data_IF_514087229459
#
_entry.id   IF_514087229459
#
_cell.length_a   1.000
_cell.length_b   1.000
_cell.length_c   1.000
_cell.angle_alpha   90.00
_cell.angle_beta   90.00
_cell.angle_gamma   90.00
#
_symmetry.space_group_name_H-M   'P 1'
#
loop_
_entity.id
_entity.type
_entity.pdbx_description
1 polymer ?
#
# COMPACT_ATOMS: atom_id res chain seq x y z
N UNK A 1 -9.95 -16.10 -5.00
CA UNK A 1 -10.44 -14.84 -6.49
C UNK A 1 -10.14 -13.86 -5.64
N UNK A 2 -10.83 -13.25 -4.54
CA UNK A 2 -9.93 -11.41 -4.23
C UNK A 2 -8.47 -11.69 -4.31
N UNK A 3 -7.89 -12.65 -3.30
CA UNK A 3 -6.42 -12.14 -3.27
C UNK A 3 -5.49 -12.70 -5.02
N UNK A 4 -6.44 -13.23 -6.02
CA UNK A 4 -5.77 -12.88 -7.29
C UNK A 4 -6.12 -12.04 -7.78
N UNK A 5 -6.84 -11.17 -7.91
CA UNK A 5 -7.08 -9.95 -7.95
C UNK A 5 -6.33 -9.00 -7.16
N UNK A 6 -6.08 -9.35 -5.88
CA UNK A 6 -5.24 -8.19 -5.42
C UNK A 6 -3.32 -8.56 -5.75
N UNK A 7 -2.90 -10.26 -5.95
CA UNK A 7 -1.83 -10.24 -6.70
C UNK A 7 -1.50 -9.38 -7.96
N UNK A 8 -2.61 -9.43 -8.69
CA UNK A 8 -2.76 -9.06 -10.08
C UNK A 8 -2.17 -7.19 -9.86
N UNK A 9 -2.93 -6.80 -9.27
CA UNK A 9 -3.23 -5.13 -9.06
C UNK A 9 -1.72 -5.01 -8.77
N UNK A 10 -1.11 -5.87 -7.24
CA UNK A 10 0.60 -5.42 -6.95
C UNK A 10 1.34 -5.23 -8.43
N UNK A 11 1.45 -6.72 -9.30
CA UNK A 11 1.72 -6.66 -10.60
C UNK A 11 1.40 -5.73 -11.69
N UNK A 12 0.79 -5.52 -11.18
CA UNK A 12 0.00 -3.89 -12.24
C UNK A 12 0.99 -2.65 -11.74
N UNK A 13 1.42 -2.67 -10.27
CA UNK A 13 1.93 -1.28 -9.72
C UNK A 13 1.08 -0.89 -9.16
N UNK A 14 -0.13 -0.67 -9.12
CA UNK A 14 -1.51 -0.09 -8.58
C UNK A 14 -1.52 0.36 -6.96
N UNK A 15 -2.04 1.21 -7.13
CA UNK A 15 -2.20 1.93 -5.44
C UNK A 15 -3.07 1.92 -4.45
N UNK A 16 -4.32 1.60 -5.17
CA UNK A 16 -5.40 0.92 -4.85
C UNK A 16 -6.27 0.25 -6.03
N UNK A 17 -7.31 -0.62 -5.20
CA UNK A 17 -8.06 -1.63 -6.02
C UNK A 17 -9.62 -1.23 -5.46
N UNK A 18 -10.82 -0.83 -6.14
CA UNK A 18 -12.08 -1.17 -5.71
C UNK A 18 -13.03 -1.68 -6.77
N UNK A 19 -13.51 -2.65 -5.65
CA UNK A 19 -13.90 -3.78 -5.56
C UNK A 19 -15.60 -3.74 -5.59
N UNK A 20 -16.18 -3.68 -6.10
CA UNK A 20 -18.07 -3.56 -6.31
C UNK A 20 -18.40 -5.15 -6.19
N UNK A 21 -19.76 -5.72 -5.73
CA UNK A 21 -20.41 -6.76 -6.41
C UNK A 21 -21.08 -6.67 -7.85
N UNK A 22 -21.08 -7.41 -8.36
CA UNK A 22 -21.44 -8.06 -9.33
C UNK A 22 -20.49 -7.03 -10.74
N UNK A 23 -19.19 -6.67 -9.90
CA UNK A 23 -18.96 -5.71 -11.36
C UNK A 23 -17.27 -6.41 -11.54
N UNK A 24 -16.70 -5.63 -12.32
CA UNK A 24 -15.42 -6.14 -12.40
C UNK A 24 -14.34 -5.24 -11.48
N UNK A 25 -13.53 -5.72 -11.48
CA UNK A 25 -12.61 -5.01 -10.34
C UNK A 25 -11.63 -3.79 -11.56
N UNK A 26 -11.34 -2.27 -10.16
CA UNK A 26 -11.26 -1.20 -10.78
C UNK A 26 -9.98 -0.65 -10.27
N UNK A 27 -8.76 -1.22 -11.21
CA UNK A 27 -7.54 -0.14 -10.33
C UNK A 27 -7.06 0.92 -10.68
N UNK A 28 -6.58 1.53 -9.44
CA UNK A 28 -5.81 2.58 -9.63
C UNK A 28 -4.49 2.84 -10.11
N UNK A 29 -4.16 3.43 -11.30
CA UNK A 29 -2.63 2.81 -11.71
C UNK A 29 -1.92 4.46 -12.38
N UNK A 30 -0.81 4.93 -11.67
CA UNK A 30 -0.14 6.15 -11.30
C UNK A 30 -1.36 6.95 -11.53
N UNK A 31 -2.15 7.12 -10.42
CA UNK A 31 -3.16 8.21 -10.37
C UNK A 31 -4.57 8.26 -11.52
N UNK A 32 -5.04 6.83 -12.54
CA UNK A 32 -5.81 6.87 -13.44
C UNK A 32 -6.70 5.69 -12.94
N UNK A 33 -7.56 5.69 -12.93
CA UNK A 33 -8.51 4.15 -12.49
C UNK A 33 -9.34 4.16 -14.23
N UNK A 34 -8.36 2.25 -14.37
CA UNK A 34 -8.81 1.34 -15.00
C UNK A 34 -9.46 0.49 -14.37
N UNK A 35 -10.71 0.07 -15.59
CA UNK A 35 -11.69 -1.45 -15.42
C UNK A 35 -10.96 -2.40 -15.67
N UNK A 36 -10.37 -3.60 -15.01
CA UNK A 36 -9.68 -4.67 -15.28
C UNK A 36 -10.34 -5.32 -16.32
N UNK A 37 -9.75 -6.65 -16.99
CA UNK A 37 -9.90 -7.30 -18.21
C UNK A 37 -10.37 -8.62 -17.00
N UNK A 38 -11.07 -8.65 -16.04
CA UNK A 38 -11.08 -9.87 -14.75
C UNK A 38 -12.49 -10.45 -14.65
N UNK A 39 -12.84 -11.34 -13.94
CA UNK A 39 -14.73 -11.41 -14.01
C UNK A 39 -14.79 -10.55 -12.78
N UNK A 40 -16.26 -10.94 -13.16
CA UNK A 40 -17.02 -9.88 -11.91
C UNK A 40 -16.99 -10.24 -10.97
N UNK A 41 -17.14 -9.68 -9.67
CA UNK A 41 -16.82 -10.37 -8.38
C UNK A 41 -17.82 -10.28 -7.59
N UNK A 42 -18.50 -11.90 -7.25
CA UNK A 42 -19.71 -11.95 -6.61
C UNK A 42 -19.60 -11.11 -5.30
N UNK A 43 -20.78 -11.54 -4.59
CA UNK A 43 -21.25 -10.79 -3.11
C UNK A 43 -20.78 -11.79 -2.70
N UNK A 44 -20.55 -13.06 -2.28
CA UNK A 44 -20.19 -14.05 -1.62
C UNK A 44 -19.01 -13.82 -1.33
N UNK A 45 -18.15 -13.51 -2.21
CA UNK A 45 -16.62 -13.67 -2.62
C UNK A 45 -15.94 -12.63 -1.55
N UNK A 46 -16.72 -11.47 -1.62
CA UNK A 46 -16.39 -10.36 -1.01
C UNK A 46 -16.84 -10.48 0.68
N UNK A 47 -17.58 -10.75 1.08
CA UNK A 47 -17.88 -11.08 2.20
C UNK A 47 -17.70 -12.23 2.97
N UNK A 48 -16.53 -13.55 2.31
CA UNK A 48 -15.99 -14.51 2.55
C UNK A 48 -14.75 -13.36 2.91
N UNK A 49 -13.97 -12.60 2.57
CA UNK A 49 -12.60 -11.84 2.11
C UNK A 49 -12.58 -10.98 3.72
N UNK A 50 -14.12 -10.61 3.66
CA UNK A 50 -13.95 -9.77 4.78
C UNK A 50 -14.02 -10.64 6.02
N UNK A 51 -14.75 -11.74 6.29
CA UNK A 51 -14.82 -12.67 7.38
C UNK A 51 -13.60 -13.17 7.39
N UNK A 52 -12.53 -13.45 6.25
CA UNK A 52 -11.24 -14.27 6.53
C UNK A 52 -10.25 -13.07 7.49
N UNK A 53 -10.20 -12.09 6.90
CA UNK A 53 -9.12 -11.31 7.08
C UNK A 53 -9.90 -9.76 8.42
N UNK A 54 -10.85 -10.19 8.58
CA UNK A 54 -11.23 -8.72 9.80
C UNK A 54 -11.58 -9.93 10.74
N UNK A 55 -11.39 -8.92 11.96
CA UNK A 55 -11.81 -9.51 13.08
C UNK A 55 -13.47 -9.17 13.42
N UNK A 56 -13.89 -7.87 12.84
CA UNK A 56 -15.38 -7.62 12.71
C UNK A 56 -16.20 -8.77 12.31
N UNK A 57 -17.23 -8.76 13.05
CA UNK A 57 -18.56 -9.28 12.29
C UNK A 57 -19.02 -8.23 11.20
N UNK A 58 -19.37 -9.39 9.90
CA UNK A 58 -20.25 -9.14 8.85
C UNK A 58 -21.24 -8.42 8.81
N UNK A 59 -21.61 -7.74 9.82
CA UNK A 59 -23.05 -7.20 10.10
C UNK A 59 -22.34 -6.08 10.41
N UNK A 60 -21.30 -4.97 11.01
CA UNK A 60 -21.35 -3.82 10.88
C UNK A 60 -21.53 -3.29 8.86
N UNK A 61 -22.06 -1.80 9.30
CA UNK A 61 -21.95 -0.99 7.65
C UNK A 61 -20.56 -0.81 6.98
N UNK A 62 -19.66 -1.08 7.92
CA UNK A 62 -18.43 -0.52 7.30
C UNK A 62 -17.19 -1.66 8.35
N UNK A 63 -15.94 -2.11 7.67
CA UNK A 63 -15.06 -2.55 8.19
C UNK A 63 -13.94 -2.27 7.45
N UNK A 64 -13.04 -1.92 8.47
CA UNK A 64 -11.34 -1.09 8.54
C UNK A 64 -10.52 -2.34 8.90
N UNK A 65 -9.70 -2.64 8.13
CA UNK A 65 -8.15 -3.64 8.73
C UNK A 65 -7.53 -3.41 7.97
N UNK A 66 -6.60 -4.29 8.49
CA UNK A 66 -5.08 -4.31 7.33
C UNK A 66 -5.00 -5.89 7.51
N UNK A 67 -4.55 -6.27 6.27
CA UNK A 67 -4.04 -8.08 6.05
C UNK A 67 -3.19 -8.17 5.35
N UNK A 68 -2.61 -8.90 5.55
CA UNK A 68 -0.90 -9.58 4.47
C UNK A 68 -1.51 -10.50 3.84
N UNK A 69 -1.15 -11.02 2.60
CA UNK A 69 -1.09 -12.04 1.54
C UNK A 69 -0.14 -12.31 0.77
N UNK A 70 0.09 -14.02 1.40
CA UNK A 70 1.21 -14.66 0.59
C UNK A 70 1.79 -14.10 -0.98
N UNK A 71 2.60 -13.80 -1.02
CA UNK A 71 3.66 -13.22 -2.62
C UNK A 71 2.45 -12.07 -3.04
N UNK A 72 2.16 -11.34 -2.27
CA UNK A 72 1.48 -10.38 -2.78
C UNK A 72 1.81 -8.61 -1.71
N UNK A 73 1.90 -9.08 -0.86
CA UNK A 73 2.02 -7.84 0.39
C UNK A 73 0.96 -7.62 1.20
N UNK A 74 1.06 -6.53 1.57
CA UNK A 74 0.04 -6.21 2.70
C UNK A 74 -0.86 -4.74 2.25
N UNK A 75 -2.12 -4.68 3.04
CA UNK A 75 -3.19 -3.83 2.35
C UNK A 75 -3.82 -3.37 3.35
N UNK A 76 -4.35 -1.91 3.41
CA UNK A 76 -5.38 -1.73 3.72
C UNK A 76 -6.67 -1.69 2.85
N UNK A 77 -7.57 -2.34 3.80
CA UNK A 77 -8.87 -3.03 3.56
C UNK A 77 -10.00 -2.15 4.07
N UNK A 78 -10.79 -1.19 3.02
CA UNK A 78 -11.96 -0.68 3.65
C UNK A 78 -12.94 -1.15 3.18
N UNK A 79 -14.30 -1.93 3.82
CA UNK A 79 -14.81 -2.76 3.94
C UNK A 79 -16.27 -1.66 3.50
N UNK A 80 -17.62 -1.98 2.73
CA UNK A 80 -18.46 -0.74 2.74
C UNK A 80 -19.87 -1.34 2.54
N UNK A 81 -21.18 -0.98 2.26
CA UNK A 81 -22.19 -0.75 1.64
C UNK A 81 -21.75 0.05 0.48
N UNK A 82 -22.03 -0.24 -0.39
CA UNK A 82 -22.90 0.98 -1.98
C UNK A 82 -24.17 -0.05 -2.31
N UNK A 83 -25.18 1.45 -2.10
CA UNK A 83 -26.16 0.80 -2.43
C UNK A 83 -26.84 -1.08 -2.18
N UNK A 84 -26.59 -0.99 -0.65
CA UNK A 84 -26.90 -2.15 -0.37
C UNK A 84 -26.15 -3.41 -0.78
N UNK A 85 -25.09 -3.28 -1.69
CA UNK A 85 -23.88 -4.68 -2.13
C UNK A 85 -22.58 -3.90 -1.32
N UNK A 86 -22.20 -5.50 -1.10
CA UNK A 86 -20.63 -5.05 -0.21
C UNK A 86 -19.95 -4.50 -1.20
N UNK A 87 -18.64 -3.90 -0.96
CA UNK A 87 -17.93 -2.99 -1.82
C UNK A 87 -16.42 -2.97 -0.94
N UNK A 88 -15.50 -3.15 -1.61
CA UNK A 88 -14.21 -2.87 -1.39
C UNK A 88 -12.97 -1.67 -1.74
N UNK A 89 -12.93 -0.78 -1.01
CA UNK A 89 -11.54 -0.06 -1.37
C UNK A 89 -10.33 -0.40 -0.27
N UNK A 90 -9.72 -1.17 -1.50
CA UNK A 90 -8.03 -1.81 -1.36
C UNK A 90 -7.22 -0.87 -1.75
N UNK A 91 -6.27 -0.58 -0.39
CA UNK A 91 -4.64 0.20 -0.37
C UNK A 91 -3.57 -0.34 -0.47
N UNK A 92 -2.99 -0.69 -1.52
CA UNK A 92 -1.68 -1.40 -1.59
C UNK A 92 -0.50 -0.61 -0.84
N UNK A 93 -0.28 -1.62 0.39
CA UNK A 93 1.02 -0.68 1.31
C UNK A 93 2.30 -1.45 0.35
N UNK A 94 3.18 -0.30 -0.01
CA UNK A 94 4.43 -0.85 -0.43
C UNK A 94 5.13 -0.81 0.47
N UNK A 95 5.57 -2.28 0.70
CA UNK A 95 6.33 -2.82 1.88
C UNK A 95 7.89 -2.71 1.46
N UNK A 96 8.33 -2.42 0.44
CA UNK A 96 9.96 -1.89 0.10
C UNK A 96 9.75 -0.33 0.00
N UNK A 97 10.97 0.05 1.15
CA UNK A 97 11.18 1.45 1.43
C UNK A 97 12.43 1.47 0.30
N UNK A 98 12.10 1.98 -0.74
CA UNK A 98 13.25 2.58 -2.01
C UNK A 98 14.58 2.84 -2.02
N UNK A 99 15.33 2.37 -2.07
CA UNK A 99 16.75 3.49 -1.56
C UNK A 99 16.63 4.97 -1.90
N UNK A 100 17.86 5.88 -1.61
CA UNK A 100 18.14 6.51 -1.58
C UNK A 100 18.75 7.38 -3.27
N UNK A 101 19.11 6.05 -4.08
CA UNK A 101 19.92 5.95 -4.78
C UNK A 101 18.43 5.86 -5.81
N UNK A 102 17.91 4.92 -5.67
CA UNK A 102 16.72 4.70 -6.41
C UNK A 102 15.64 6.14 -6.97
N UNK A 103 15.35 7.14 -5.57
CA UNK A 103 14.71 8.24 -5.77
C UNK A 103 15.39 9.16 -6.44
N UNK A 104 16.44 9.16 -7.46
CA UNK A 104 16.91 10.78 -7.79
C UNK A 104 17.44 11.20 -7.11
N UNK A 105 18.00 10.76 -5.66
CA UNK A 105 17.96 12.23 -5.05
C UNK A 105 19.25 12.80 -5.02
N UNK A 106 19.51 14.20 -4.27
CA UNK A 106 21.07 14.69 -4.24
C UNK A 106 21.52 14.07 -3.62
N UNK A 107 22.50 13.86 -3.82
CA UNK A 107 23.75 12.89 -3.14
C UNK A 107 24.24 13.65 -1.88
N UNK A 108 23.31 14.95 -1.49
CA UNK A 108 23.79 15.62 -0.29
C UNK A 108 23.05 14.99 0.71
N UNK A 109 21.95 14.37 -0.16
CA UNK A 109 20.93 13.70 1.27
C UNK A 109 21.68 12.88 2.19
N UNK A 110 22.81 12.15 1.74
CA UNK A 110 23.23 10.76 2.46
C UNK A 110 24.44 11.46 3.55
N UNK A 111 25.10 12.57 3.17
CA UNK A 111 25.46 13.47 3.99
C UNK A 111 24.41 13.73 5.17
N UNK A 112 23.48 14.54 5.02
CA UNK A 112 22.45 14.96 5.89
C UNK A 112 22.12 13.86 6.44
N UNK A 113 21.44 12.73 6.35
CA UNK A 113 21.27 11.77 6.84
C UNK A 113 22.44 11.14 7.87
N UNK A 114 23.36 11.54 7.81
CA UNK A 114 24.68 10.57 8.24
C UNK A 114 25.49 11.61 9.82
N UNK A 115 24.55 13.14 9.62
CA UNK A 115 24.52 13.67 11.20
C UNK A 115 24.57 13.59 11.99
N UNK A 116 25.23 13.95 13.00
CA UNK A 116 25.02 13.24 14.63
C UNK A 116 24.18 14.11 15.20
N UNK A 117 23.75 15.67 14.63
CA UNK A 117 22.82 15.90 15.47
C UNK A 117 22.32 17.63 14.55
N UNK A 118 20.97 18.04 15.28
CA UNK A 118 20.44 19.02 13.57
C UNK A 118 19.49 18.67 13.78
N UNK A 119 18.54 19.55 13.05
CA UNK A 119 17.22 19.26 12.10
C UNK A 119 17.41 19.03 10.94
N UNK A 120 16.71 18.91 10.38
CA UNK A 120 16.44 18.14 9.14
C UNK A 120 15.02 18.21 8.54
N UNK A 121 14.33 19.08 8.29
CA UNK A 121 13.34 19.45 7.32
C UNK A 121 12.88 19.29 5.93
N UNK A 122 12.22 18.59 5.78
CA UNK A 122 11.28 17.48 4.49
C UNK A 122 10.00 18.36 4.08
N UNK A 123 9.89 19.27 3.19
CA UNK A 123 8.44 20.09 3.01
C UNK A 123 7.94 20.29 1.73
N UNK A 124 7.06 20.53 1.23
CA UNK A 124 6.54 20.08 0.20
C UNK A 124 4.87 19.58 0.35
N UNK A 125 4.52 19.52 -1.18
CA UNK A 125 2.44 19.41 -1.05
C UNK A 125 2.49 17.60 -0.78
N UNK A 126 1.51 17.80 -0.59
CA UNK A 126 0.57 16.21 -0.46
C UNK A 126 1.12 15.11 -1.79
N UNK A 127 1.75 14.27 -1.64
CA UNK A 127 1.90 13.21 -2.93
C UNK A 127 3.52 13.93 -3.37
N UNK A 128 4.17 14.59 -2.90
CA UNK A 128 5.59 15.31 -3.53
C UNK A 128 6.84 14.22 -3.02
N UNK A 129 6.66 13.22 -2.31
CA UNK A 129 7.80 11.94 -1.69
C UNK A 129 8.25 12.50 -0.77
N UNK A 130 7.59 13.56 0.21
CA UNK A 130 8.22 13.48 1.47
C UNK A 130 8.60 12.13 2.21
N UNK A 131 7.71 11.44 2.78
CA UNK A 131 7.78 10.57 3.43
C UNK A 131 8.78 9.43 3.15
N UNK A 132 8.47 9.07 1.69
CA UNK A 132 9.01 8.03 1.14
C UNK A 132 10.80 8.27 1.34
N UNK A 133 11.27 10.06 0.85
CA UNK A 133 12.49 10.52 1.26
C UNK A 133 12.92 10.43 2.87
N UNK A 134 12.05 10.65 3.57
CA UNK A 134 12.38 10.07 4.63
C UNK A 134 12.36 9.02 5.25
N UNK A 135 11.67 8.24 4.85
CA UNK A 135 12.03 6.56 4.94
C UNK A 135 13.25 6.19 4.35
N UNK A 136 13.66 6.57 3.09
CA UNK A 136 14.94 6.02 2.72
C UNK A 136 16.25 6.48 3.45
N UNK A 137 16.08 7.82 3.84
CA UNK A 137 16.66 8.09 4.91
C UNK A 137 17.36 7.50 6.05
N UNK A 138 16.06 7.08 6.64
CA UNK A 138 15.76 6.26 8.10
C UNK A 138 17.11 4.46 7.57
N UNK A 139 16.57 4.27 6.33
CA UNK A 139 16.85 3.12 5.80
C UNK A 139 18.26 2.96 5.79
N UNK A 140 18.71 4.09 4.96
CA UNK A 140 20.31 4.35 4.65
C UNK A 140 20.78 4.47 5.69
N UNK A 141 20.42 4.99 7.14
CA UNK A 141 21.19 5.46 8.50
C UNK A 141 20.88 3.75 8.92
N UNK A 142 20.24 3.17 9.00
CA UNK A 142 20.00 2.02 9.23
C UNK A 142 21.12 0.70 8.84
N UNK A 143 21.48 0.74 7.72
CA UNK A 143 22.29 -0.28 6.85
C UNK A 143 23.52 0.75 7.09
N UNK A 144 23.61 1.96 7.22
CA UNK A 144 24.86 1.97 7.44
C UNK A 144 25.34 2.07 8.82
N UNK A 145 24.89 2.06 9.73
CA UNK A 145 24.91 1.28 11.57
C UNK A 145 25.27 0.09 11.63
N UNK A 146 24.41 -0.61 10.89
CA UNK A 146 24.93 -1.75 10.99
C UNK A 146 26.11 -2.61 10.65
N UNK A 147 26.96 -2.17 9.40
CA UNK A 147 27.77 -1.93 8.61
C UNK A 147 28.89 -1.36 9.75
N UNK A 148 28.85 -0.91 11.00
CA UNK A 148 30.42 0.21 11.13
C UNK A 148 29.97 -0.80 12.96
N UNK A 149 29.44 -1.32 13.12
CA UNK A 149 28.95 -1.98 14.72
C UNK A 149 29.63 -3.46 14.67
N UNK A 150 30.18 -4.16 13.79
CA UNK A 150 30.73 -5.59 14.04
C UNK A 150 31.67 -4.86 14.07
N UNK A 151 32.61 -4.85 15.11
CA UNK A 151 34.26 -5.65 15.24
C UNK A 151 34.64 -6.78 14.74
#
# INVERSE_FOLDING_TARGET
MLEHILKEAVRQNASDVHIKAGAVPVFRINGVLSRQNLPAVSENAITSFIEQYSACAVNETEADFCCRIAGAGSFRVHGYLQNGFPALAVRIIKSAVPALSDLNAPPVLEKLAMQRSGLILVTGPAGSGKSTTLAAMVDFITVSYTHLTLP
#
